data_IF_912655555765
#
_entry.id   IF_912655555765
#
_cell.length_a   1.000
_cell.length_b   1.000
_cell.length_c   1.000
_cell.angle_alpha   90.00
_cell.angle_beta   90.00
_cell.angle_gamma   90.00
#
_symmetry.space_group_name_H-M   'P 1'
#
loop_
_entity.id
_entity.type
_entity.pdbx_description
1 polymer ?
#
# COMPACT_ATOMS: atom_id res chain seq x y z
N UNK A 1 12.21 -15.97 0.12
CA UNK A 1 11.29 -15.02 0.67
C UNK A 1 11.46 -15.61 2.15
N UNK A 2 10.45 -15.59 3.18
CA UNK A 2 10.01 -16.34 4.61
C UNK A 2 8.63 -16.26 4.23
N UNK A 3 8.00 -16.90 5.27
CA UNK A 3 7.20 -17.47 5.47
C UNK A 3 6.21 -17.48 7.26
N UNK A 4 5.39 -16.68 7.76
CA UNK A 4 5.04 -17.13 9.33
C UNK A 4 4.57 -18.14 8.76
N UNK A 5 4.86 -19.42 9.78
CA UNK A 5 4.79 -19.98 10.74
C UNK A 5 2.80 -19.88 11.10
N UNK A 6 1.89 -20.86 11.06
CA UNK A 6 0.74 -20.62 11.63
C UNK A 6 -0.28 -21.64 10.33
N UNK A 7 0.03 -20.69 9.70
CA UNK A 7 -1.18 -21.11 8.04
C UNK A 7 -1.81 -19.58 8.05
N UNK A 8 -3.12 -20.23 7.46
CA UNK A 8 -3.53 -18.43 6.95
C UNK A 8 -5.05 -18.71 7.12
N UNK A 9 -5.39 -17.61 7.78
CA UNK A 9 -7.09 -17.60 8.29
C UNK A 9 -7.99 -17.90 6.72
N UNK A 10 -9.47 -17.52 6.91
CA UNK A 10 -9.98 -17.67 5.71
C UNK A 10 -9.83 -16.31 4.66
N UNK A 11 -9.55 -15.43 5.24
CA UNK A 11 -9.08 -14.22 4.55
C UNK A 11 -8.07 -14.18 4.10
N UNK A 12 -6.88 -14.94 4.18
CA UNK A 12 -5.83 -15.64 3.70
C UNK A 12 -4.58 -15.00 4.65
N UNK A 13 -5.03 -14.16 5.72
CA UNK A 13 -4.11 -13.24 6.63
C UNK A 13 -3.70 -14.38 7.56
N UNK A 14 -2.31 -14.18 8.46
CA UNK A 14 -1.75 -15.10 9.26
C UNK A 14 -2.89 -15.57 10.35
N UNK A 15 -3.17 -17.03 10.87
CA UNK A 15 -3.44 -17.63 11.77
C UNK A 15 -2.74 -17.53 13.69
N UNK A 16 -1.27 -17.38 13.47
CA UNK A 16 -0.43 -16.88 14.06
C UNK A 16 1.09 -15.73 13.98
N UNK A 17 0.17 -14.41 14.35
CA UNK A 17 1.12 -13.20 14.07
C UNK A 17 2.32 -13.38 15.18
N UNK A 18 2.36 -14.18 16.06
CA UNK A 18 3.54 -14.70 16.81
C UNK A 18 4.57 -15.76 16.38
N UNK A 19 4.15 -16.54 14.98
CA UNK A 19 4.81 -17.46 14.26
C UNK A 19 6.17 -16.74 14.04
N UNK A 20 7.01 -18.12 13.97
CA UNK A 20 8.52 -17.23 13.41
C UNK A 20 8.46 -16.90 11.93
N UNK A 21 9.23 -16.00 11.29
CA UNK A 21 9.40 -15.80 10.49
C UNK A 21 10.40 -16.82 9.95
N UNK A 22 9.79 -17.75 8.91
CA UNK A 22 11.11 -19.20 8.06
C UNK A 22 11.64 -18.75 6.89
N UNK A 23 12.54 -19.22 6.83
CA UNK A 23 12.94 -18.86 5.33
C UNK A 23 12.22 -20.02 4.45
N UNK A 24 11.59 -19.94 3.05
CA UNK A 24 10.74 -20.69 2.21
C UNK A 24 11.55 -20.46 0.46
N UNK A 25 11.47 -21.62 0.07
CA UNK A 25 11.86 -21.62 -1.46
C UNK A 25 10.68 -21.28 -2.52
N UNK A 26 9.60 -21.79 -1.45
CA UNK A 26 7.97 -21.53 -2.26
C UNK A 26 8.42 -20.43 -2.91
N UNK A 27 8.29 -20.50 -4.84
CA UNK A 27 8.13 -19.65 -5.55
C UNK A 27 6.32 -19.53 -5.21
N UNK A 28 6.09 -18.38 -5.01
CA UNK A 28 4.70 -17.65 -5.03
C UNK A 28 4.18 -17.09 -6.56
N UNK A 29 4.54 -16.22 -6.66
CA UNK A 29 4.69 -15.93 -8.35
C UNK A 29 5.37 -16.70 -9.47
N UNK A 30 4.96 -17.80 -10.57
CA UNK A 30 5.71 -18.63 -11.39
C UNK A 30 6.40 -17.53 -12.20
N UNK A 31 7.82 -17.14 -12.49
CA UNK A 31 8.30 -16.91 -13.92
C UNK A 31 8.20 -17.36 -14.89
N UNK A 32 7.88 -18.63 -14.76
CA UNK A 32 7.47 -19.51 -15.97
C UNK A 32 6.43 -19.09 -17.05
N UNK A 33 5.44 -17.95 -16.50
CA UNK A 33 4.00 -17.82 -16.96
C UNK A 33 4.28 -17.36 -18.41
N UNK A 34 3.51 -17.74 -19.15
CA UNK A 34 4.06 -17.14 -20.68
C UNK A 34 3.00 -15.79 -21.12
N UNK A 35 1.84 -15.49 -19.80
CA UNK A 35 1.58 -13.96 -20.18
C UNK A 35 1.48 -12.83 -19.56
N UNK A 36 1.41 -11.97 -19.57
CA UNK A 36 1.71 -10.68 -18.61
C UNK A 36 0.31 -10.60 -17.70
N UNK A 37 0.48 -10.95 -16.37
CA UNK A 37 -0.83 -10.82 -15.54
C UNK A 37 -0.26 -9.40 -14.86
N UNK A 38 -1.05 -8.15 -15.65
CA UNK A 38 -0.59 -6.73 -14.91
C UNK A 38 -1.27 -6.26 -13.13
N UNK A 39 -2.34 -7.56 -13.04
CA UNK A 39 -2.01 -7.40 -11.93
C UNK A 39 -1.09 -8.04 -10.38
N UNK A 40 -0.63 -8.65 -11.16
CA UNK A 40 0.21 -9.58 -9.58
C UNK A 40 1.96 -9.92 -10.46
N UNK A 41 1.75 -9.34 -11.40
CA UNK A 41 3.17 -10.39 -12.66
C UNK A 41 4.55 -9.46 -12.48
N UNK A 42 4.30 -8.92 -11.92
CA UNK A 42 5.72 -7.80 -11.98
C UNK A 42 7.00 -8.18 -11.46
N UNK A 43 8.12 -8.08 -11.57
CA UNK A 43 9.25 -8.53 -10.41
C UNK A 43 10.21 -7.15 -10.62
N UNK A 44 10.65 -6.57 -9.66
CA UNK A 44 11.11 -5.28 -9.98
C UNK A 44 12.33 -4.94 -8.65
N UNK A 45 13.24 -3.89 -8.93
CA UNK A 45 13.79 -3.66 -7.79
C UNK A 45 12.94 -2.43 -7.05
N UNK A 46 12.77 -2.33 -5.43
CA UNK A 46 11.62 -1.42 -5.03
C UNK A 46 12.32 0.09 -4.93
N UNK A 47 13.60 0.60 -5.69
CA UNK A 47 14.12 1.50 -6.25
C UNK A 47 13.38 1.78 -7.31
N UNK A 48 13.36 1.26 -8.22
CA UNK A 48 13.03 1.34 -9.71
C UNK A 48 11.43 1.73 -9.74
N UNK A 49 10.75 0.83 -8.69
CA UNK A 49 9.04 0.98 -8.23
C UNK A 49 8.50 2.38 -7.82
N UNK A 50 9.75 2.86 -6.95
CA UNK A 50 9.70 4.02 -5.89
C UNK A 50 9.96 5.08 -7.14
N UNK A 51 10.69 4.95 -7.86
CA UNK A 51 11.03 6.17 -9.31
C UNK A 51 9.72 6.42 -9.88
N UNK A 52 8.78 5.66 -10.12
CA UNK A 52 7.13 5.87 -10.81
C UNK A 52 6.01 6.60 -9.69
N UNK A 53 5.98 6.00 -8.30
CA UNK A 53 5.85 6.69 -7.67
C UNK A 53 6.18 8.27 -7.36
N UNK A 54 7.24 8.45 -6.92
CA UNK A 54 8.00 9.78 -7.39
C UNK A 54 7.69 10.34 -8.27
N UNK A 55 7.37 10.26 -9.42
CA UNK A 55 7.35 10.76 -11.11
C UNK A 55 5.39 11.23 -10.58
N UNK A 56 4.77 10.00 -10.51
CA UNK A 56 3.32 10.44 -10.03
C UNK A 56 3.47 11.85 -9.00
N UNK A 57 4.05 11.43 -8.14
CA UNK A 57 3.42 12.53 -6.73
C UNK A 57 4.45 13.68 -6.64
N UNK A 58 5.09 14.24 -8.08
CA UNK A 58 6.04 15.41 -8.27
C UNK A 58 5.08 15.59 -9.58
N UNK A 59 4.08 15.09 -9.88
CA UNK A 59 3.85 15.75 -10.96
C UNK A 59 4.38 16.00 -12.38
N UNK A 60 5.27 14.98 -12.60
CA UNK A 60 6.54 16.05 -13.30
C UNK A 60 6.72 15.56 -14.97
N UNK A 61 5.49 14.75 -15.59
CA UNK A 61 4.79 14.71 -16.57
C UNK A 61 6.10 13.41 -17.27
N UNK A 62 6.84 13.07 -16.86
CA UNK A 62 7.56 11.92 -17.41
C UNK A 62 6.71 10.90 -17.47
N UNK A 63 5.62 10.48 -16.79
CA UNK A 63 4.89 8.72 -17.12
C UNK A 63 3.86 9.35 -17.44
N UNK A 64 2.52 10.32 -17.20
CA UNK A 64 1.58 10.86 -17.82
C UNK A 64 1.33 11.97 -17.68
N UNK A 65 0.63 12.88 -18.31
CA UNK A 65 0.11 14.26 -18.37
C UNK A 65 -0.60 14.40 -17.23
N UNK A 66 -0.34 15.68 -16.57
CA UNK A 66 -0.39 16.16 -15.72
C UNK A 66 -2.61 16.01 -15.21
N UNK A 67 -3.58 16.21 -16.36
CA UNK A 67 -4.59 16.47 -15.97
C UNK A 67 -4.60 14.81 -15.82
N UNK A 68 -4.10 13.69 -16.50
CA UNK A 68 -4.22 12.45 -16.10
C UNK A 68 -3.83 12.00 -14.62
N UNK A 69 -3.06 12.85 -14.08
CA UNK A 69 -2.39 12.88 -12.64
C UNK A 69 -3.14 13.16 -11.71
N UNK A 70 -4.24 13.68 -11.93
CA UNK A 70 -5.09 14.60 -11.70
C UNK A 70 -6.28 13.87 -11.18
N UNK A 71 -6.80 13.21 -12.61
CA UNK A 71 -7.65 11.85 -12.58
C UNK A 71 -7.45 11.15 -11.73
N UNK A 72 -6.33 10.50 -11.65
CA UNK A 72 -5.69 9.47 -10.53
C UNK A 72 -6.43 9.84 -9.22
N UNK A 73 -6.07 11.11 -8.96
CA UNK A 73 -6.86 11.40 -7.37
C UNK A 73 -7.97 11.79 -7.43
N UNK A 74 -9.00 11.48 -7.52
CA UNK A 74 -9.90 11.67 -7.43
C UNK A 74 -11.32 10.95 -7.27
N UNK A 75 -11.99 10.75 -6.24
CA UNK A 75 -12.71 9.58 -5.83
C UNK A 75 -13.53 9.03 -7.14
N UNK A 76 -13.57 7.68 -7.40
CA UNK A 76 -14.04 6.92 -8.98
C UNK A 76 -15.24 6.25 -8.29
N UNK A 77 -15.46 6.04 -6.83
CA UNK A 77 -16.28 5.02 -6.83
C UNK A 77 -17.99 6.13 -6.49
N UNK A 78 -19.01 5.24 -7.40
CA UNK A 78 -20.32 5.42 -6.45
C UNK A 78 -20.75 5.44 -5.12
N UNK A 79 -21.79 6.14 -4.53
CA UNK A 79 -22.42 6.13 -3.42
C UNK A 79 -22.38 3.80 -3.30
N UNK A 80 -23.30 3.56 -3.94
CA UNK A 80 -22.84 2.02 -3.28
C UNK A 80 -21.64 1.29 -3.52
N UNK A 81 -20.79 1.40 -4.74
CA UNK A 81 -19.43 1.07 -4.36
C UNK A 81 -18.58 1.06 -3.25
N UNK A 82 -18.72 2.91 -2.96
CA UNK A 82 -18.01 3.16 -1.86
C UNK A 82 -18.64 2.43 -0.46
N UNK A 83 -19.90 2.09 -0.45
CA UNK A 83 -20.34 1.50 0.56
C UNK A 83 -19.92 0.17 0.41
N UNK A 84 -19.80 -0.13 -0.18
CA UNK A 84 -19.32 -1.84 -0.36
C UNK A 84 -17.44 -2.02 -0.25
N UNK A 85 -16.75 -0.95 -0.68
CA UNK A 85 -15.28 -0.60 0.13
C UNK A 85 -15.77 -0.78 1.47
N UNK A 86 -16.14 0.37 2.13
CA UNK A 86 -16.16 0.16 3.28
C UNK A 86 -16.85 -0.55 3.94
N UNK A 87 -17.78 -2.01 3.74
CA UNK A 87 -18.29 -2.60 4.34
C UNK A 87 -17.14 -3.96 4.31
N UNK A 88 -15.86 -4.10 2.98
CA UNK A 88 -15.05 -4.53 3.09
C UNK A 88 -13.78 -4.17 3.95
N UNK A 89 -13.57 -2.98 4.08
CA UNK A 89 -12.70 -2.75 5.33
C UNK A 89 -12.95 -2.35 6.54
N UNK A 90 -14.28 -2.71 6.80
CA UNK A 90 -14.73 -3.13 8.29
C UNK A 90 -14.50 -4.26 8.79
N UNK A 91 -13.93 -5.18 7.96
CA UNK A 91 -13.18 -6.53 8.19
C UNK A 91 -12.01 -6.35 8.87
N UNK A 92 -11.41 -6.49 9.67
CA UNK A 92 -10.04 -6.66 10.39
C UNK A 92 -9.16 -6.99 9.37
N UNK A 93 -9.27 -8.57 9.37
CA UNK A 93 -8.22 -9.38 8.51
C UNK A 93 -8.26 -9.17 7.18
N UNK A 94 -9.00 -8.16 6.62
CA UNK A 94 -9.51 -7.87 5.01
C UNK A 94 -8.60 -6.36 4.72
N UNK A 95 -8.97 -5.69 5.44
CA UNK A 95 -7.91 -4.20 6.12
C UNK A 95 -6.60 -4.48 6.58
N UNK A 96 -5.95 -5.56 7.20
CA UNK A 96 -4.65 -5.94 7.74
C UNK A 96 -4.04 -6.38 5.90
N UNK A 97 -4.79 -7.38 5.22
CA UNK A 97 -4.28 -7.49 3.95
C UNK A 97 -3.87 -5.99 3.02
N UNK A 98 -5.22 -5.11 3.25
CA UNK A 98 -5.22 -4.03 1.93
C UNK A 98 -4.87 -2.97 2.77
N UNK A 99 -3.38 -2.44 3.57
CA UNK A 99 -2.42 -1.67 4.27
C UNK A 99 -2.81 -1.33 5.51
N UNK A 100 -4.05 -1.89 6.09
CA UNK A 100 -3.79 -2.03 7.59
C UNK A 100 -4.56 -0.11 8.20
N UNK A 101 -5.09 0.42 6.68
CA UNK A 101 -6.11 1.63 7.70
C UNK A 101 -6.82 1.64 8.68
N UNK A 102 -6.61 3.02 9.65
CA UNK A 102 -7.81 3.09 10.86
C UNK A 102 -8.82 2.28 10.49
N UNK A 103 -9.17 1.64 11.35
CA UNK A 103 -10.91 1.58 11.60
C UNK A 103 -11.73 2.48 11.38
N UNK A 104 -13.07 2.51 10.65
CA UNK A 104 -13.88 3.10 10.40
C UNK A 104 -13.71 4.89 9.85
N UNK A 105 -12.13 4.30 8.82
CA UNK A 105 -11.59 5.89 8.06
C UNK A 105 -12.65 5.56 7.13
N UNK A 106 -13.04 6.70 6.73
CA UNK A 106 -13.43 7.23 5.56
C UNK A 106 -13.06 7.21 4.13
N UNK A 107 -13.27 6.44 3.19
CA UNK A 107 -12.05 5.70 2.23
C UNK A 107 -13.04 6.06 0.76
N UNK A 108 -12.85 6.15 -0.25
CA UNK A 108 -13.25 5.96 -1.90
C UNK A 108 -11.68 4.92 -2.37
N UNK A 109 -12.12 5.16 -4.01
CA UNK A 109 -10.70 4.66 -4.83
C UNK A 109 -10.53 4.91 -5.72
N UNK A 110 -9.40 5.71 -5.82
CA UNK A 110 -8.71 6.15 -6.68
C UNK A 110 -8.21 5.46 -8.19
N UNK A 111 -7.77 6.10 -9.62
CA UNK A 111 -7.21 5.32 -10.05
C UNK A 111 -5.45 4.60 -9.51
N UNK A 112 -5.69 3.52 -9.15
CA UNK A 112 -4.55 3.15 -8.64
C UNK A 112 -4.44 2.33 -7.17
N UNK A 113 -5.01 2.95 -6.67
CA UNK A 113 -5.30 2.12 -4.94
C UNK A 113 -6.46 3.23 -4.49
N UNK A 114 -6.35 2.55 -3.17
CA UNK A 114 -7.85 3.28 -1.90
C UNK A 114 -7.59 4.79 -1.36
N UNK A 115 -7.70 5.42 -1.51
CA UNK A 115 -7.85 6.69 -1.21
C UNK A 115 -8.55 7.36 0.32
N UNK A 116 -7.75 8.25 1.22
CA UNK A 116 -8.58 8.82 2.49
C UNK A 116 -9.18 9.43 1.96
N UNK A 117 -10.65 9.73 2.58
CA UNK A 117 -11.12 10.94 2.75
C UNK A 117 -11.19 11.53 3.44
N UNK A 118 -10.05 11.49 4.69
CA UNK A 118 -9.44 12.62 5.85
C UNK A 118 -8.09 12.35 6.14
N UNK A 119 -7.48 12.70 6.98
CA UNK A 119 -6.62 13.21 7.02
C UNK A 119 -6.19 11.93 7.96
N UNK A 120 -5.71 10.49 7.52
CA UNK A 120 -4.40 9.55 8.62
C UNK A 120 -3.20 9.36 9.07
N UNK A 121 -2.98 9.73 10.60
CA UNK A 121 -1.72 10.11 10.71
C UNK A 121 -0.99 11.37 10.18
N UNK A 122 -0.45 10.82 9.74
CA UNK A 122 0.67 12.36 8.71
C UNK A 122 0.60 12.18 7.40
N UNK A 123 -0.44 11.16 7.03
CA UNK A 123 -0.96 11.27 5.14
C UNK A 123 -2.23 12.27 5.48
N UNK A 124 -1.91 12.79 4.08
CA UNK A 124 -3.06 13.73 4.23
C UNK A 124 -3.99 12.98 3.45
N UNK A 125 -5.29 13.81 3.67
CA UNK A 125 -6.57 13.56 2.71
C UNK A 125 -6.76 13.87 1.47
N UNK A 126 -6.86 12.67 0.62
CA UNK A 126 -6.88 12.64 -0.62
C UNK A 126 -5.50 11.92 -0.81
N UNK A 127 -5.26 11.40 0.06
CA UNK A 127 -3.58 10.01 -1.09
C UNK A 127 -3.88 9.27 -1.13
N UNK A 128 -3.43 8.48 -2.26
CA UNK A 128 -3.92 7.34 -2.45
C UNK A 128 -2.62 6.41 -2.08
N UNK A 129 -2.86 5.21 -1.34
CA UNK A 129 -2.40 3.44 -1.02
C UNK A 129 -2.56 2.50 -1.86
N UNK A 130 -1.62 1.37 -1.63
CA UNK A 130 -1.92 0.18 -1.84
C UNK A 130 -0.84 -0.58 -1.39
N UNK A 131 -1.12 -1.70 -1.67
CA UNK A 131 -0.13 -2.96 -1.16
C UNK A 131 -0.05 -4.00 -2.30
N UNK A 132 0.86 -5.25 -1.99
CA UNK A 132 1.44 -6.10 -3.07
C UNK A 132 1.96 -7.35 -2.40
N UNK A 133 1.56 -8.59 -2.49
CA UNK A 133 2.38 -9.70 -1.64
C UNK A 133 4.06 -9.40 -2.17
N UNK A 134 4.49 -9.86 -1.16
CA UNK A 134 4.21 -10.37 0.13
C UNK A 134 4.28 -9.28 0.98
N UNK A 135 3.04 -8.37 1.47
CA UNK A 135 3.44 -7.20 2.58
C UNK A 135 4.12 -6.32 1.93
N UNK A 136 4.36 -5.75 0.65
CA UNK A 136 4.50 -4.55 -0.21
C UNK A 136 3.54 -3.29 0.16
N UNK A 137 4.00 -2.45 0.77
CA UNK A 137 3.12 -1.18 1.02
C UNK A 137 3.10 0.55 0.55
N UNK A 138 2.23 1.14 -0.66
CA UNK A 138 2.95 2.23 -1.01
C UNK A 138 1.67 3.23 -0.97
N UNK A 139 2.36 4.34 -0.66
CA UNK A 139 1.49 5.49 -0.73
C UNK A 139 2.15 6.99 -1.28
N UNK A 140 1.19 7.41 -2.02
CA UNK A 140 1.43 8.69 -2.19
C UNK A 140 0.27 10.17 -1.96
N UNK A 141 1.00 11.21 -1.38
CA UNK A 141 0.68 12.20 -0.96
C UNK A 141 0.84 13.10 -1.13
N UNK A 142 0.18 13.57 -2.46
CA UNK A 142 0.30 15.24 -3.70
C UNK A 142 0.62 16.32 -2.80
N UNK A 143 -0.58 16.38 -1.21
CA UNK A 143 -0.85 17.63 -1.05
C UNK A 143 0.34 17.98 0.13
N UNK A 144 0.92 16.76 0.69
CA UNK A 144 2.55 16.89 1.47
C UNK A 144 3.69 17.18 0.84
N UNK A 145 3.46 16.68 -0.88
CA UNK A 145 4.58 16.04 -1.58
C UNK A 145 5.51 15.10 -1.58
N UNK A 146 4.70 13.83 -0.20
CA UNK A 146 5.81 13.06 -0.01
C UNK A 146 5.25 11.78 -0.57
N UNK A 147 5.89 10.23 -0.85
CA UNK A 147 5.29 9.54 -1.22
C UNK A 147 6.47 7.93 -0.94
N UNK A 148 6.29 6.84 -0.80
CA UNK A 148 6.78 6.21 -0.50
C UNK A 148 6.71 4.70 -0.35
N UNK A 149 7.45 3.94 -0.31
CA UNK A 149 7.41 2.19 -0.72
C UNK A 149 8.12 1.99 0.79
N UNK A 150 7.18 0.45 1.25
CA UNK A 150 7.88 -0.22 2.65
C UNK A 150 7.71 -1.75 0.99
N UNK A 151 8.71 -2.12 1.68
CA UNK A 151 9.66 -3.62 0.68
C UNK A 151 10.12 -4.72 1.67
N UNK A 152 8.92 -5.89 1.70
CA UNK A 152 9.30 -7.06 2.72
C UNK A 152 8.76 -8.05 1.73
N UNK A 153 9.16 -9.55 2.26
CA UNK A 153 9.68 -10.59 1.60
C UNK A 153 9.00 -11.59 2.35
N UNK A 154 7.67 -11.32 3.08
CA UNK A 154 7.14 -12.20 4.22
C UNK A 154 5.83 -12.44 4.05
N UNK A 155 5.24 -13.75 3.23
CA UNK A 155 4.22 -14.47 3.50
C UNK A 155 3.38 -14.48 4.92
N UNK A 156 2.05 -14.38 5.31
CA UNK A 156 0.73 -14.03 4.36
C UNK A 156 0.96 -12.42 4.46
N UNK A 157 -0.36 -11.72 3.62
CA UNK A 157 -0.37 -10.72 3.39
C UNK A 157 -1.12 -10.41 4.84
N UNK A 158 -0.82 -8.90 5.32
CA UNK A 158 -1.69 -8.40 6.63
C UNK A 158 -0.95 -9.11 7.86
N UNK A 159 0.44 -9.20 7.47
CA UNK A 159 1.11 -10.08 8.66
C UNK A 159 1.38 -8.23 9.92
N UNK A 160 0.51 -8.43 11.06
CA UNK A 160 0.42 -7.22 11.90
C UNK A 160 1.64 -6.71 12.31
N UNK A 161 3.05 -7.29 12.57
CA UNK A 161 3.87 -6.84 12.38
C UNK A 161 4.76 -6.25 11.38
N UNK A 162 4.70 -6.81 10.37
CA UNK A 162 5.12 -5.75 9.43
C UNK A 162 3.75 -4.44 9.09
N UNK A 163 2.49 -4.66 9.25
CA UNK A 163 1.65 -3.56 9.37
C UNK A 163 2.37 -2.03 10.66
N UNK A 164 2.67 -2.70 11.44
CA UNK A 164 3.05 -2.02 12.43
C UNK A 164 4.31 -1.23 12.17
N UNK A 165 5.54 -1.85 11.32
CA UNK A 165 6.80 -1.66 11.03
C UNK A 165 6.24 -0.21 9.77
N UNK A 166 5.59 -0.81 9.05
CA UNK A 166 5.11 -0.09 7.99
C UNK A 166 4.64 1.62 8.43
N UNK A 167 3.40 1.30 9.38
CA UNK A 167 2.95 2.58 9.82
C UNK A 167 4.07 3.53 10.20
N UNK A 168 4.91 2.94 11.17
CA UNK A 168 6.28 3.22 12.15
C UNK A 168 6.72 4.16 11.05
N UNK A 169 7.69 2.97 10.07
CA UNK A 169 8.49 3.63 9.03
C UNK A 169 7.87 5.39 8.38
N UNK A 170 6.26 5.08 7.65
CA UNK A 170 5.72 5.73 7.29
C UNK A 170 5.70 7.47 8.39
N UNK A 171 5.32 7.12 9.96
CA UNK A 171 5.25 8.17 10.18
C UNK A 171 6.74 9.14 10.38
N UNK A 172 8.11 8.09 10.64
CA UNK A 172 9.50 8.71 10.70
C UNK A 172 9.49 9.46 9.31
N UNK A 173 9.00 9.08 7.87
CA UNK A 173 9.61 9.41 6.85
C UNK A 173 8.91 11.14 6.78
N UNK A 174 7.41 11.14 7.26
CA UNK A 174 6.97 12.56 7.62
C UNK A 174 7.81 13.45 8.71
N UNK A 175 7.73 12.73 9.57
CA UNK A 175 8.54 13.82 11.08
C UNK A 175 9.99 14.37 10.64
N UNK A 176 10.77 12.73 9.67
CA UNK A 176 12.10 13.92 9.01
C UNK A 176 11.53 14.82 7.61
N UNK A 177 10.77 14.37 7.15
CA UNK A 177 10.38 15.48 5.97
C UNK A 177 10.13 17.10 6.43
N UNK A 178 9.28 17.23 7.56
CA UNK A 178 9.10 18.27 8.61
C UNK A 178 10.01 18.94 9.15
N UNK A 179 10.77 18.47 9.78
CA UNK A 179 12.42 19.00 10.52
C UNK A 179 13.20 18.85 9.47
N UNK A 180 13.54 18.76 8.33
CA UNK A 180 14.05 19.19 6.72
C UNK A 180 13.60 20.31 6.49
N UNK A 181 11.86 20.75 6.63
CA UNK A 181 11.49 22.24 5.97
C UNK A 181 11.93 23.25 7.01
N UNK A 182 11.48 22.58 8.32
CA UNK A 182 12.12 23.91 9.30
C UNK A 182 13.38 24.63 9.29
N UNK A 183 14.14 23.68 8.73
CA UNK A 183 15.71 23.90 8.73
C UNK A 183 15.91 24.89 7.45
N UNK A 184 15.03 25.31 6.41
CA UNK A 184 15.18 25.76 5.19
C UNK A 184 14.75 27.21 5.57
#
# INVERSE_FOLDING_TARGET
MSTREGGVNQHGTTTNPEGKAKYTSKVIFDPGTQDCHGGSGTFGSPIDYFKCLQSICANDGKLLKSETIDEMFRPQLSEASRRGLMETLSVPEVNDGMEAFPMGLEADWGLGGIMNLEDIGSRSKGSIAWGGYPNLHWWIDRKSGICGMWGSQLEPPGDPKINQLFHTFEEEIYRRASASREKL
#
